data_IF_762395757888
#
_entry.id   IF_762395757888
#
_cell.length_a   1.000
_cell.length_b   1.000
_cell.length_c   1.000
_cell.angle_alpha   90.00
_cell.angle_beta   90.00
_cell.angle_gamma   90.00
#
_symmetry.space_group_name_H-M   'P 1'
#
loop_
_entity.id
_entity.type
_entity.pdbx_description
1 polymer ?
#
# COMPACT_ATOMS: atom_id res chain seq x y z
N UNK A 1 4.74 -24.91 -15.26
CA UNK A 1 3.18 -24.57 -15.60
C UNK A 1 2.93 -23.40 -14.17
N UNK A 2 3.01 -22.26 -14.46
CA UNK A 2 2.69 -21.18 -13.42
C UNK A 2 1.43 -21.61 -13.14
N UNK A 3 0.48 -21.34 -12.18
CA UNK A 3 -0.77 -22.02 -11.75
C UNK A 3 -1.46 -20.41 -11.15
N UNK A 4 -1.32 -19.50 -11.75
CA UNK A 4 -1.89 -17.83 -11.33
C UNK A 4 -3.39 -18.24 -10.77
N UNK A 5 -4.22 -19.32 -11.32
CA UNK A 5 -5.65 -19.60 -10.74
C UNK A 5 -5.57 -20.07 -9.40
N UNK A 6 -3.87 -20.60 -8.24
CA UNK A 6 -4.27 -21.19 -7.11
C UNK A 6 -4.08 -19.53 -6.41
N UNK A 7 -2.62 -18.65 -6.86
CA UNK A 7 -2.85 -17.21 -5.88
C UNK A 7 -3.57 -16.61 -6.46
N UNK A 8 -4.87 -16.10 -7.42
CA UNK A 8 -5.91 -16.01 -7.49
C UNK A 8 -6.93 -16.38 -6.41
N UNK A 9 -6.88 -17.94 -6.98
CA UNK A 9 -8.22 -18.32 -5.30
C UNK A 9 -7.82 -18.32 -3.64
N UNK A 10 -6.37 -18.14 -3.24
CA UNK A 10 -5.70 -17.60 -2.40
C UNK A 10 -6.27 -16.69 -1.89
N UNK A 11 -6.19 -15.57 -2.47
CA UNK A 11 -6.09 -14.20 -2.45
C UNK A 11 -7.91 -13.79 -2.20
N UNK A 12 -8.91 -14.13 -3.21
CA UNK A 12 -10.55 -14.47 -2.79
C UNK A 12 -10.75 -15.59 -1.42
N UNK A 13 -10.24 -16.54 -1.21
CA UNK A 13 -10.38 -17.22 0.38
C UNK A 13 -10.06 -16.19 1.49
N UNK A 14 -8.73 -15.46 1.20
CA UNK A 14 -7.97 -14.86 1.87
C UNK A 14 -8.74 -13.92 2.48
N UNK A 15 -9.23 -13.01 1.46
CA UNK A 15 -10.20 -11.81 1.70
C UNK A 15 -11.76 -12.29 2.11
N UNK A 16 -12.38 -13.46 1.65
CA UNK A 16 -13.59 -13.85 2.46
C UNK A 16 -13.27 -14.48 3.98
N UNK A 17 -12.04 -14.94 4.17
CA UNK A 17 -11.79 -15.39 5.82
C UNK A 17 -11.39 -14.03 6.40
N UNK A 18 -11.33 -13.18 6.54
CA UNK A 18 -10.44 -12.20 6.69
C UNK A 18 -11.81 -11.14 6.85
N UNK A 19 -12.30 -10.82 6.31
CA UNK A 19 -14.04 -10.27 6.58
C UNK A 19 -14.79 -11.14 7.71
N UNK A 20 -14.63 -12.44 7.94
CA UNK A 20 -15.65 -13.35 8.59
C UNK A 20 -14.54 -13.19 9.87
N UNK A 21 -13.52 -12.99 9.68
CA UNK A 21 -12.66 -12.75 11.05
C UNK A 21 -12.45 -11.28 11.61
N UNK A 22 -13.37 -10.72 11.01
CA UNK A 22 -13.55 -9.07 11.71
C UNK A 22 -12.13 -8.77 11.28
N UNK A 23 -11.28 -9.05 10.68
CA UNK A 23 -10.16 -8.10 10.41
C UNK A 23 -10.13 -6.72 10.12
N UNK A 24 -9.14 -6.53 10.47
CA UNK A 24 -9.44 -4.76 10.14
C UNK A 24 -8.71 -4.15 8.60
N UNK A 25 -10.36 -3.93 8.04
CA UNK A 25 -10.27 -4.20 6.35
C UNK A 25 -10.18 -5.81 5.94
N UNK A 26 -10.80 -6.30 6.24
CA UNK A 26 -10.66 -7.90 6.17
C UNK A 26 -10.16 -8.23 5.17
N UNK A 27 -11.29 -7.57 3.82
CA UNK A 27 -11.16 -8.32 3.04
C UNK A 27 -9.39 -7.95 2.30
N UNK A 28 -9.01 -6.98 2.29
CA UNK A 28 -8.24 -6.53 1.80
C UNK A 28 -6.66 -7.34 2.63
N UNK A 29 -6.66 -7.34 3.76
CA UNK A 29 -5.56 -7.57 4.63
C UNK A 29 -5.71 -9.22 4.30
N UNK A 30 -6.60 -9.81 4.40
CA UNK A 30 -6.75 -11.15 4.76
C UNK A 30 -6.71 -11.57 3.07
N UNK A 31 -6.94 -10.53 2.15
CA UNK A 31 -6.44 -10.88 0.56
C UNK A 31 -4.65 -10.98 0.40
N UNK A 32 -4.67 -10.11 1.12
CA UNK A 32 -2.73 -9.76 0.91
C UNK A 32 -2.13 -10.79 1.71
N UNK A 33 -2.46 -11.48 2.66
CA UNK A 33 -1.21 -12.25 3.68
C UNK A 33 -1.78 -13.65 2.92
N UNK A 34 -3.15 -14.01 2.40
CA UNK A 34 -3.34 -15.64 1.85
C UNK A 34 -2.57 -15.57 0.72
N UNK A 35 -2.68 -14.03 -0.21
CA UNK A 35 -1.92 -14.26 -1.35
C UNK A 35 -0.28 -13.89 -1.48
N UNK A 36 -0.11 -13.65 -0.51
CA UNK A 36 1.87 -13.66 -0.16
C UNK A 36 2.54 -14.94 0.26
N UNK A 37 1.30 -15.62 1.10
CA UNK A 37 1.58 -17.01 1.46
C UNK A 37 1.73 -17.58 0.38
N UNK A 38 0.51 -17.62 -0.64
CA UNK A 38 0.62 -18.75 -1.67
C UNK A 38 1.48 -18.47 -2.48
N UNK A 39 1.79 -17.45 -2.63
CA UNK A 39 2.58 -16.77 -4.03
C UNK A 39 4.68 -17.14 -3.25
N UNK A 40 4.75 -17.64 -2.12
CA UNK A 40 5.85 -17.69 -1.27
C UNK A 40 5.88 -19.50 -1.40
N UNK A 41 4.90 -20.04 -1.63
CA UNK A 41 5.18 -21.65 -2.26
C UNK A 41 5.15 -21.70 -3.42
N UNK A 42 4.08 -21.26 -4.23
CA UNK A 42 4.03 -21.72 -5.40
C UNK A 42 5.29 -21.42 -6.52
N UNK A 43 5.74 -20.13 -6.17
CA UNK A 43 6.61 -19.23 -6.93
C UNK A 43 6.13 -18.68 -8.04
N UNK A 44 4.98 -18.74 -8.16
CA UNK A 44 4.22 -18.49 -9.54
C UNK A 44 4.21 -17.15 -9.75
N UNK A 45 4.51 -16.51 -11.11
CA UNK A 45 4.47 -15.02 -11.51
C UNK A 45 2.48 -14.71 -11.46
N UNK A 46 2.14 -13.77 -11.11
CA UNK A 46 1.12 -13.30 -11.20
C UNK A 46 0.90 -12.08 -12.30
N UNK A 47 0.64 -12.44 -13.33
CA UNK A 47 0.35 -11.99 -14.66
C UNK A 47 -0.29 -10.43 -14.75
N UNK A 48 0.70 -9.62 -14.51
CA UNK A 48 0.25 -8.17 -14.39
C UNK A 48 0.50 -7.45 -15.60
N UNK A 49 -1.14 -7.34 -15.17
CA UNK A 49 -1.46 -6.24 -16.63
C UNK A 49 -1.17 -4.81 -16.44
N UNK A 50 -1.21 -4.12 -17.69
CA UNK A 50 -1.41 -2.66 -17.43
C UNK A 50 -2.63 -2.00 -17.28
N UNK A 51 -3.16 -2.95 -17.47
CA UNK A 51 -5.05 -2.89 -17.79
C UNK A 51 -5.08 -3.12 -16.16
N UNK A 52 -5.05 -4.16 -15.34
CA UNK A 52 -5.36 -4.43 -14.09
C UNK A 52 -5.15 -2.97 -12.96
N UNK A 53 -3.46 -2.61 -13.08
CA UNK A 53 -3.13 -1.81 -12.29
C UNK A 53 -4.36 0.07 -12.48
N UNK A 54 -4.50 -0.20 -14.09
CA UNK A 54 -5.10 1.48 -14.46
C UNK A 54 -6.73 1.15 -13.47
N UNK A 55 -7.08 0.14 -14.07
CA UNK A 55 -8.70 -0.23 -13.18
C UNK A 55 -8.38 0.20 -11.87
N UNK A 56 -7.45 -0.87 -11.08
CA UNK A 56 -7.52 -0.05 -9.69
C UNK A 56 -7.44 1.30 -9.85
N UNK A 57 -6.47 1.79 -10.03
CA UNK A 57 -6.02 3.05 -10.05
C UNK A 57 -7.50 4.29 -10.36
N UNK A 58 -8.07 3.78 -10.81
CA UNK A 58 -9.20 4.38 -11.26
C UNK A 58 -10.19 4.02 -10.48
N UNK A 59 -10.52 3.27 -9.96
CA UNK A 59 -11.48 2.65 -8.98
C UNK A 59 -11.03 3.29 -7.17
N UNK A 60 -10.08 3.54 -7.21
CA UNK A 60 -9.48 4.38 -6.38
C UNK A 60 -9.67 5.67 -5.97
N UNK A 61 -9.52 6.18 -7.28
CA UNK A 61 -9.87 7.75 -7.63
C UNK A 61 -10.84 7.96 -7.96
N UNK A 62 -12.22 7.14 -7.93
CA UNK A 62 -13.47 7.31 -7.64
C UNK A 62 -13.59 7.05 -6.12
N UNK A 63 -13.48 6.40 -5.27
CA UNK A 63 -13.91 6.59 -4.05
C UNK A 63 -13.14 7.29 -3.39
N UNK A 64 -11.95 7.89 -3.47
CA UNK A 64 -11.08 9.07 -2.96
C UNK A 64 -12.19 10.06 -2.87
N UNK A 65 -13.04 10.27 -5.01
CA UNK A 65 -13.46 11.03 -4.94
C UNK A 65 -15.06 11.40 -4.39
N UNK A 66 -15.96 10.09 -4.46
CA UNK A 66 -16.59 10.07 -3.82
C UNK A 66 -16.97 10.26 -2.10
N UNK A 67 -15.89 10.13 -1.82
CA UNK A 67 -15.69 10.23 0.03
C UNK A 67 -15.13 11.52 0.38
N UNK A 68 -14.67 12.43 -0.46
CA UNK A 68 -14.31 14.14 -0.66
C UNK A 68 -15.38 15.01 -0.47
N UNK A 69 -15.08 15.62 0.59
CA UNK A 69 -16.56 17.08 0.87
C UNK A 69 -15.53 18.07 0.52
N UNK A 70 -15.76 18.67 -0.80
CA UNK A 70 -15.14 19.44 -0.93
C UNK A 70 -15.99 21.28 -0.63
N UNK A 71 -17.29 20.96 -0.20
CA UNK A 71 -17.38 22.31 0.91
C UNK A 71 -17.08 22.29 2.09
N UNK A 72 -16.85 21.11 2.85
CA UNK A 72 -15.88 21.15 4.02
C UNK A 72 -14.53 22.00 3.73
N UNK A 73 -13.87 22.33 2.73
CA UNK A 73 -12.31 22.42 2.29
C UNK A 73 -13.25 23.94 2.36
N UNK A 74 -14.04 24.37 1.66
CA UNK A 74 -14.24 25.82 0.89
C UNK A 74 -14.79 26.35 2.72
N UNK A 75 -15.37 25.85 3.75
CA UNK A 75 -15.56 26.17 5.01
C UNK A 75 -14.51 26.69 5.87
N UNK A 76 -13.07 26.02 5.53
CA UNK A 76 -12.35 25.72 6.36
C UNK A 76 -10.97 25.67 5.35
N UNK A 77 -10.48 26.95 4.87
CA UNK A 77 -10.07 27.11 3.64
C UNK A 77 -8.41 26.87 4.45
N UNK A 78 -8.24 27.17 6.21
CA UNK A 78 -6.41 27.12 6.94
C UNK A 78 -6.69 25.33 6.99
N UNK A 79 -7.23 24.80 6.82
CA UNK A 79 -6.79 23.18 6.68
C UNK A 79 -5.76 22.84 5.36
N UNK A 80 -5.86 23.35 4.44
CA UNK A 80 -5.36 23.41 3.05
C UNK A 80 -3.80 23.72 3.30
N UNK A 81 -3.40 24.64 3.57
CA UNK A 81 -1.71 24.57 4.31
C UNK A 81 -1.16 23.84 5.24
N UNK A 82 -1.89 23.68 5.99
CA UNK A 82 -1.57 22.45 7.33
C UNK A 82 -1.07 21.35 6.30
N UNK A 83 -2.44 20.94 5.73
CA UNK A 83 -2.31 19.85 5.01
C UNK A 83 -1.00 19.95 3.97
N UNK A 84 -1.04 20.58 3.76
CA UNK A 84 0.67 20.61 2.40
C UNK A 84 1.62 20.64 4.06
N UNK A 85 1.60 21.40 4.51
CA UNK A 85 3.32 21.55 5.29
C UNK A 85 2.83 19.81 6.33
N UNK A 86 2.20 19.26 6.45
CA UNK A 86 1.99 18.08 6.63
C UNK A 86 2.32 16.90 5.59
N UNK A 87 1.99 17.05 4.21
CA UNK A 87 2.61 15.81 3.22
C UNK A 87 4.35 16.30 3.29
N UNK A 88 4.39 17.80 2.96
CA UNK A 88 6.26 17.77 2.57
C UNK A 88 7.15 17.12 4.07
N UNK A 89 6.37 18.14 5.48
CA UNK A 89 7.24 16.89 6.45
C UNK A 89 7.00 15.79 6.17
N UNK A 90 5.99 14.88 5.73
CA UNK A 90 6.30 13.36 5.80
C UNK A 90 6.92 13.36 4.19
N UNK A 91 7.11 13.69 3.21
CA UNK A 91 8.02 13.58 2.58
C UNK A 91 9.62 13.48 2.42
N UNK A 92 9.69 14.94 3.44
CA UNK A 92 10.93 14.88 4.09
C UNK A 92 11.25 13.75 5.12
N UNK A 93 10.33 13.35 5.62
CA UNK A 93 10.95 12.48 6.73
C UNK A 93 11.17 10.91 5.82
N UNK A 94 10.44 10.62 5.15
CA UNK A 94 10.52 9.34 3.99
C UNK A 94 12.04 9.98 3.77
N UNK A 95 12.30 10.24 2.50
CA UNK A 95 13.38 10.85 1.86
C UNK A 95 14.45 11.07 3.35
N UNK A 96 14.67 11.14 4.41
CA UNK A 96 15.70 11.44 5.10
C UNK A 96 15.29 9.19 5.67
N UNK A 97 14.60 8.90 5.54
CA UNK A 97 14.36 7.50 6.39
C UNK A 97 14.82 6.60 4.81
N UNK A 98 14.51 7.03 3.86
CA UNK A 98 15.00 6.15 2.66
C UNK A 98 16.90 6.46 2.20
N UNK A 99 17.22 7.28 2.74
CA UNK A 99 18.79 7.48 2.51
C UNK A 99 19.46 7.20 3.95
N UNK A 100 18.90 6.66 4.78
CA UNK A 100 19.33 5.65 5.92
C UNK A 100 19.35 4.43 5.90
N UNK A 101 18.10 3.90 5.26
CA UNK A 101 18.19 2.70 4.35
C UNK A 101 18.74 1.84 3.34
N UNK A 102 19.23 3.41 2.35
CA UNK A 102 20.15 3.25 1.89
C UNK A 102 21.73 2.53 1.76
N UNK A 103 21.94 3.42 3.19
CA UNK A 103 23.03 3.46 4.07
C UNK A 103 23.49 2.13 4.63
N UNK A 104 22.35 1.86 5.51
CA UNK A 104 22.75 0.73 6.38
C UNK A 104 22.00 -0.56 5.49
N UNK A 105 21.46 -0.46 5.03
CA UNK A 105 20.99 -1.93 3.86
C UNK A 105 21.60 -1.93 2.54
N UNK A 106 22.49 -1.21 2.39
CA UNK A 106 23.33 -1.17 0.45
C UNK A 106 21.87 -1.38 -0.33
N UNK A 107 20.60 -0.70 -0.48
CA UNK A 107 19.58 -0.77 -1.21
C UNK A 107 19.69 0.23 -2.05
N UNK A 108 19.35 0.11 -3.36
CA UNK A 108 19.84 1.35 -4.45
C UNK A 108 18.98 2.25 -3.57
N UNK A 109 19.31 3.52 -3.95
CA UNK A 109 18.50 4.67 -3.37
C UNK A 109 17.27 5.44 -3.86
N UNK A 110 17.06 4.53 -5.38
CA UNK A 110 15.73 4.62 -6.12
C UNK A 110 14.85 3.89 -5.52
N UNK A 111 15.17 2.21 -4.98
CA UNK A 111 14.22 1.01 -4.20
C UNK A 111 14.10 1.45 -3.59
N UNK A 112 15.07 2.38 -2.41
CA UNK A 112 14.73 2.77 -0.86
C UNK A 112 13.81 4.08 -1.21
N UNK A 113 13.75 5.12 -1.57
CA UNK A 113 12.64 5.94 -2.20
C UNK A 113 11.53 5.43 -2.42
N UNK A 114 11.37 4.30 -3.61
CA UNK A 114 9.80 4.39 -3.43
C UNK A 114 9.87 3.37 -2.51
N UNK A 115 10.39 2.49 -1.62
CA UNK A 115 9.59 1.89 -1.01
C UNK A 115 9.34 2.41 0.42
N UNK A 116 9.59 3.35 0.90
CA UNK A 116 9.28 4.42 1.67
C UNK A 116 8.27 5.32 1.23
N UNK A 117 8.22 5.65 0.64
CA UNK A 117 7.52 6.83 -0.20
C UNK A 117 6.03 6.64 0.52
N UNK A 118 4.94 7.28 0.91
CA UNK A 118 3.67 7.41 0.97
C UNK A 118 2.94 7.54 -0.55
N UNK A 119 2.01 6.38 -0.13
CA UNK A 119 1.35 6.33 -1.67
C UNK A 119 0.40 5.19 -1.59
N UNK A 120 -0.67 5.34 -2.92
CA UNK A 120 -0.78 3.84 -3.70
C UNK A 120 -0.58 2.89 -3.69
N UNK A 121 -0.37 1.60 -3.24
CA UNK A 121 0.41 0.57 -3.85
C UNK A 121 0.16 0.56 -5.58
N UNK A 122 -0.97 0.29 -6.18
CA UNK A 122 -0.78 0.43 -7.39
C UNK A 122 -0.20 1.22 -8.16
N UNK A 123 -0.21 2.53 -7.72
CA UNK A 123 0.55 3.41 -8.45
C UNK A 123 2.26 3.68 -8.14
N UNK A 124 2.35 3.22 -6.72
CA UNK A 124 3.71 2.98 -6.56
C UNK A 124 4.73 2.11 -7.75
N UNK A 125 3.81 0.85 -7.88
CA UNK A 125 4.48 -0.50 -8.31
C UNK A 125 4.47 0.22 -9.54
N UNK A 126 3.47 1.06 -10.24
CA UNK A 126 3.90 1.48 -11.93
C UNK A 126 5.12 1.99 -12.02
N UNK A 127 5.26 3.50 -11.04
CA UNK A 127 6.28 4.67 -11.05
C UNK A 127 7.60 3.80 -10.77
N UNK A 128 7.53 2.98 -9.77
CA UNK A 128 9.09 2.79 -9.57
C UNK A 128 9.94 1.68 -10.37
N UNK A 129 8.64 1.00 -11.28
CA UNK A 129 9.04 -0.14 -12.62
C UNK A 129 9.06 1.31 -13.36
N UNK A 130 8.86 2.29 -13.61
CA UNK A 130 9.12 3.29 -14.77
C UNK A 130 10.88 4.19 -13.95
N UNK A 131 10.92 4.33 -13.08
CA UNK A 131 12.26 5.07 -12.60
C UNK A 131 12.96 4.09 -12.67
N UNK A 132 12.82 2.27 -12.92
CA UNK A 132 13.96 1.54 -12.79
C UNK A 132 14.87 1.20 -11.48
N UNK A 133 13.60 1.38 -10.63
CA UNK A 133 13.83 0.43 -9.24
C UNK A 133 13.09 -0.64 -9.23
N UNK A 134 14.21 -1.28 -7.81
CA UNK A 134 13.73 -3.07 -7.53
C UNK A 134 12.34 -2.77 -7.12
N UNK A 135 11.62 -2.82 -8.14
CA UNK A 135 9.82 -3.04 -8.20
C UNK A 135 9.38 -4.15 -6.90
N UNK A 136 9.90 -5.38 -6.72
CA UNK A 136 9.55 -6.14 -6.67
C UNK A 136 10.16 -6.39 -4.33
N UNK A 137 11.27 -5.43 -4.33
CA UNK A 137 11.57 -5.34 -2.89
C UNK A 137 10.50 -3.74 -2.12
N UNK A 138 10.38 -3.01 -3.23
CA UNK A 138 9.73 -1.71 -2.92
C UNK A 138 8.08 -2.13 -2.55
N UNK A 139 7.64 -2.92 -3.68
CA UNK A 139 6.19 -3.58 -3.27
C UNK A 139 6.14 -4.51 -1.63
N UNK A 140 7.23 -5.46 -1.55
CA UNK A 140 7.25 -6.11 0.02
C UNK A 140 7.32 -5.16 1.28
N UNK A 141 7.70 -3.86 0.72
CA UNK A 141 7.76 -3.41 1.94
C UNK A 141 6.63 -2.28 1.81
N UNK A 142 5.60 -1.98 1.21
CA UNK A 142 4.22 -1.61 1.04
C UNK A 142 3.31 -2.59 1.22
N UNK A 143 3.46 -3.58 1.34
CA UNK A 143 2.26 -4.55 1.67
C UNK A 143 2.47 -5.22 3.20
N UNK A 144 4.03 -5.01 3.47
CA UNK A 144 4.04 -5.35 5.35
C UNK A 144 3.77 -4.00 6.10
N UNK A 145 3.96 -2.93 5.22
CA UNK A 145 3.79 -1.25 5.58
C UNK A 145 1.96 -1.68 5.89
N UNK A 146 0.89 -1.58 4.92
CA UNK A 146 -0.31 -1.50 4.70
C UNK A 146 -1.00 -2.53 5.63
N UNK A 147 -0.23 -4.30 5.79
CA UNK A 147 -0.67 -5.43 6.38
C UNK A 147 -0.28 -5.14 8.03
N UNK A 148 0.35 -4.12 8.40
CA UNK A 148 0.73 -4.02 9.58
C UNK A 148 0.07 -2.85 10.05
N UNK A 149 -0.23 -1.92 9.81
CA UNK A 149 -0.95 -0.57 9.72
C UNK A 149 -2.37 -0.66 9.79
N UNK A 150 -2.52 -1.80 9.30
CA UNK A 150 -4.15 -2.10 8.99
C UNK A 150 -4.82 -2.99 10.66
N UNK A 151 -3.73 -3.63 10.90
CA UNK A 151 -4.16 -4.77 11.65
C UNK A 151 -3.46 -4.27 13.64
N UNK A 152 -2.63 -3.18 13.31
CA UNK A 152 -2.16 -2.64 14.50
C UNK A 152 -2.88 -1.28 14.39
N UNK A 153 -3.45 -0.03 14.00
CA UNK A 153 -3.95 0.86 14.23
C UNK A 153 -5.61 1.06 14.66
N UNK A 154 -6.45 -0.19 14.87
CA UNK A 154 -7.74 -0.09 15.50
C UNK A 154 -6.84 -0.52 17.17
N UNK A 155 -5.86 -1.53 17.26
CA UNK A 155 -5.52 -2.20 18.50
C UNK A 155 -4.80 -0.89 19.12
N UNK A 156 -4.02 -0.29 19.02
CA UNK A 156 -3.68 1.55 19.57
C UNK A 156 -4.40 1.95 19.64
N UNK A 157 -5.19 2.33 18.73
CA UNK A 157 -6.91 2.97 19.13
C UNK A 157 -7.41 2.60 20.11
N UNK A 158 -7.56 1.55 20.22
CA UNK A 158 -8.17 1.07 21.37
C UNK A 158 -7.04 1.16 22.84
N UNK A 159 -5.56 0.85 22.88
CA UNK A 159 -4.79 1.32 23.78
C UNK A 159 -5.01 2.74 24.34
N UNK A 160 -4.92 4.09 22.90
CA UNK A 160 -4.83 5.14 24.15
C UNK A 160 -5.82 5.50 23.46
N UNK A 161 -7.62 5.12 23.36
CA UNK A 161 -8.54 6.30 23.36
C UNK A 161 -8.79 6.12 25.01
N UNK A 162 -8.19 5.42 25.92
CA UNK A 162 -8.69 5.68 27.09
C UNK A 162 -8.26 7.18 27.94
#
# INVERSE_FOLDING_TARGET
MQQPWIIGAAILAGAFLGDRLKLPSGILTGGMIAGLVAKGFVEGNVPGGRALSVISQLLVAYVVVSNSDVATIRRHPEILPIAVGYIVALTLFCLGAAWAIHKVFRIDLETAIYATAPGGLSGMALSAAEAGAETPVSMMFHLLRLTLILIFTPFLAALFGK
#
